data_IF_939527147562
#
_entry.id   IF_939527147562
#
_cell.length_a   1.000
_cell.length_b   1.000
_cell.length_c   1.000
_cell.angle_alpha   90.00
_cell.angle_beta   90.00
_cell.angle_gamma   90.00
#
_symmetry.space_group_name_H-M   'P 1'
#
loop_
_entity.id
_entity.type
_entity.pdbx_description
1 polymer ?
#
# COMPACT_ATOMS: atom_id res chain seq x y z
N UNK A 1 -21.69 5.60 -9.78
CA UNK A 1 -21.30 3.90 -10.29
C UNK A 1 -20.05 3.36 -10.33
N UNK A 2 -18.52 4.14 -10.11
CA UNK A 2 -17.62 3.45 -9.90
C UNK A 2 -17.53 2.62 -9.11
N UNK A 3 -18.04 3.17 -7.71
CA UNK A 3 -17.82 2.32 -6.44
C UNK A 3 -18.49 1.00 -6.51
N UNK A 4 -19.15 0.22 -7.60
CA UNK A 4 -19.91 -0.85 -7.42
C UNK A 4 -19.17 -2.07 -8.79
N UNK A 5 -18.07 -1.77 -9.04
CA UNK A 5 -17.29 -2.34 -10.00
C UNK A 5 -16.30 -3.61 -9.27
N UNK A 6 -16.98 -4.77 -9.82
CA UNK A 6 -15.87 -5.73 -8.94
C UNK A 6 -14.67 -5.89 -9.33
N UNK A 7 -14.14 -4.93 -9.85
CA UNK A 7 -12.56 -4.95 -10.24
C UNK A 7 -12.32 -3.83 -9.48
N UNK A 8 -12.98 -2.59 -9.17
CA UNK A 8 -12.73 -1.61 -8.32
C UNK A 8 -13.25 -2.43 -6.49
N UNK A 9 -13.80 -3.41 -6.58
CA UNK A 9 -13.87 -3.79 -4.99
C UNK A 9 -12.55 -4.76 -5.61
N UNK A 10 -11.64 -5.63 -6.37
CA UNK A 10 -10.73 -6.50 -6.12
C UNK A 10 -9.56 -4.58 -5.91
N UNK A 11 -9.68 -3.58 -6.35
CA UNK A 11 -8.55 -2.44 -6.13
C UNK A 11 -8.88 -2.42 -4.54
N UNK A 12 -9.89 -2.02 -4.38
CA UNK A 12 -10.49 -1.52 -2.84
C UNK A 12 -9.81 -2.67 -2.26
N UNK A 13 -10.07 -3.55 -2.20
CA UNK A 13 -9.96 -5.05 -1.11
C UNK A 13 -8.48 -5.34 -1.28
N UNK A 14 -7.64 -5.39 -2.27
CA UNK A 14 -6.26 -4.98 -2.20
C UNK A 14 -5.32 -3.73 -1.10
N UNK A 15 -6.05 -2.80 -1.60
CA UNK A 15 -5.54 -1.45 -0.95
C UNK A 15 -5.92 -1.53 0.27
N UNK A 16 -7.28 -1.82 0.45
CA UNK A 16 -7.25 -2.13 1.75
C UNK A 16 -6.96 -2.97 2.95
N UNK A 17 -6.78 -4.43 2.62
CA UNK A 17 -6.05 -5.35 2.85
C UNK A 17 -4.22 -4.48 2.93
N UNK A 18 -4.00 -4.34 2.10
CA UNK A 18 -2.50 -3.72 2.15
C UNK A 18 -2.51 -2.29 3.68
N UNK A 19 -3.72 -1.60 3.52
CA UNK A 19 -3.43 -0.55 4.54
C UNK A 19 -3.78 -1.56 5.93
N UNK A 20 -4.74 -2.48 5.78
CA UNK A 20 -4.87 -3.05 7.22
C UNK A 20 -3.52 -3.86 7.34
N UNK A 21 -3.25 -4.56 6.57
CA UNK A 21 -1.64 -5.19 7.02
C UNK A 21 -0.25 -4.24 7.42
N UNK A 22 -0.40 -2.82 7.07
CA UNK A 22 0.65 -1.64 7.37
C UNK A 22 0.47 -1.38 8.43
N UNK A 23 -0.92 -0.86 8.93
CA UNK A 23 -1.80 -0.22 9.96
C UNK A 23 -1.13 -1.26 11.46
N UNK A 24 -1.82 -2.13 11.10
CA UNK A 24 -1.30 -3.66 11.99
C UNK A 24 -0.01 -3.18 12.39
N UNK A 25 1.46 -3.60 11.38
CA UNK A 25 2.70 -3.44 11.91
C UNK A 25 2.71 -2.17 12.14
N UNK A 26 2.44 -0.99 11.94
CA UNK A 26 2.43 0.52 12.43
C UNK A 26 1.48 0.39 13.84
N UNK A 27 1.03 -0.01 13.98
CA UNK A 27 0.33 -0.08 15.55
C UNK A 27 1.11 -0.72 16.77
N UNK A 28 1.17 -2.04 16.01
CA UNK A 28 2.49 -2.81 16.76
C UNK A 28 3.64 -1.96 17.02
N UNK A 29 4.66 -1.63 16.57
CA UNK A 29 5.85 -1.07 16.43
C UNK A 29 5.73 0.54 17.60
N UNK A 30 4.17 1.46 17.21
CA UNK A 30 4.08 2.44 18.27
C UNK A 30 3.72 1.85 19.40
N UNK A 31 3.44 0.94 19.83
CA UNK A 31 3.40 0.01 21.12
C UNK A 31 4.64 -0.11 21.71
N UNK A 32 5.59 -0.80 20.58
CA UNK A 32 7.04 -0.85 21.19
C UNK A 32 7.71 0.36 21.77
N UNK A 33 7.21 1.41 20.56
CA UNK A 33 8.00 2.61 21.52
C UNK A 33 7.29 3.91 22.54
N UNK A 34 5.81 2.98 22.75
CA UNK A 34 5.18 3.85 24.30
C UNK A 34 5.85 2.92 25.03
N UNK A 35 6.04 1.52 25.18
CA UNK A 35 6.65 0.76 25.86
C UNK A 35 8.15 1.08 26.50
N UNK A 36 8.88 1.58 25.55
CA UNK A 36 10.40 2.33 25.93
C UNK A 36 10.17 3.35 27.03
N UNK A 37 9.31 4.34 26.14
CA UNK A 37 9.66 5.83 26.52
C UNK A 37 7.97 5.68 28.12
N UNK A 38 7.86 4.31 28.44
CA UNK A 38 7.13 4.27 29.98
C UNK A 38 7.98 4.13 30.39
N UNK A 39 9.00 2.89 30.23
CA UNK A 39 10.43 2.14 30.82
C UNK A 39 10.75 3.18 31.12
N UNK A 40 11.18 4.36 30.49
CA UNK A 40 12.31 5.45 30.73
C UNK A 40 11.47 6.24 31.78
N UNK A 41 10.70 6.42 32.40
CA UNK A 41 9.55 7.32 33.23
C UNK A 41 9.93 6.62 34.40
N UNK A 42 9.33 5.11 34.70
CA UNK A 42 9.72 4.93 35.65
C UNK A 42 11.30 4.20 36.02
N UNK A 43 12.17 4.27 35.05
CA UNK A 43 13.19 4.61 35.23
C UNK A 43 14.13 5.53 35.85
N UNK A 44 13.05 6.68 35.71
CA UNK A 44 13.43 7.95 36.12
C UNK A 44 13.13 8.02 37.76
N UNK A 45 12.26 7.51 38.15
CA UNK A 45 11.80 7.43 39.49
C UNK A 45 12.34 6.62 39.85
N UNK A 46 12.83 5.77 39.66
CA UNK A 46 14.20 5.09 40.42
C UNK A 46 15.65 5.53 40.86
N UNK A 47 15.95 6.97 39.87
CA UNK A 47 16.85 7.79 40.42
C UNK A 47 16.26 8.24 41.74
N UNK A 48 15.02 9.21 41.65
CA UNK A 48 14.64 9.72 43.05
C UNK A 48 14.93 8.90 43.99
N UNK A 49 14.15 7.49 43.89
CA UNK A 49 14.22 6.34 45.01
C UNK A 49 15.02 5.51 44.77
N UNK A 50 15.92 4.97 45.13
CA UNK A 50 17.25 3.71 44.24
C UNK A 50 16.48 2.62 45.12
N UNK A 51 15.43 2.65 45.90
CA UNK A 51 15.12 1.17 46.98
C UNK A 51 14.30 0.65 46.23
N UNK A 52 13.41 1.27 45.01
CA UNK A 52 12.61 0.97 44.65
C UNK A 52 12.72 -0.51 43.59
N UNK A 53 14.15 -0.38 43.04
CA UNK A 53 14.73 -1.41 42.37
C UNK A 53 14.57 -2.73 42.91
N UNK A 54 14.47 -2.67 44.56
CA UNK A 54 14.51 -3.97 45.28
C UNK A 54 13.26 -4.68 45.05
N UNK A 55 12.36 -3.67 45.14
CA UNK A 55 10.27 -4.21 45.04
C UNK A 55 10.86 -4.50 44.14
N UNK A 56 10.79 -3.84 42.95
CA UNK A 56 10.41 -4.66 41.41
C UNK A 56 11.30 -5.65 40.87
N UNK A 57 12.31 -6.04 41.72
CA UNK A 57 13.03 -6.72 41.68
C UNK A 57 12.03 -8.63 42.03
N UNK A 58 11.55 -8.22 43.02
CA UNK A 58 10.29 -9.49 43.06
C UNK A 58 9.71 -9.45 42.51
N UNK A 59 8.92 -8.54 42.37
CA UNK A 59 7.43 -8.47 41.28
C UNK A 59 8.07 -8.75 40.02
N UNK A 60 8.62 -8.35 39.40
CA UNK A 60 8.53 -8.41 37.98
C UNK A 60 8.85 -9.99 36.99
N UNK A 61 9.32 -11.27 37.71
CA UNK A 61 9.52 -12.68 37.35
C UNK A 61 7.84 -13.11 37.01
N UNK A 62 7.27 -12.72 38.36
CA UNK A 62 5.71 -13.30 37.91
C UNK A 62 4.86 -12.38 37.12
N UNK A 63 5.14 -10.83 36.95
CA UNK A 63 4.50 -10.13 36.57
C UNK A 63 4.84 -10.82 35.16
N UNK A 64 5.96 -10.56 34.29
CA UNK A 64 6.29 -10.98 33.06
C UNK A 64 5.60 -12.71 32.63
N UNK A 65 5.67 -13.35 33.34
CA UNK A 65 5.38 -14.92 32.98
C UNK A 65 3.64 -14.98 33.04
N UNK A 66 3.24 -13.72 33.97
CA UNK A 66 1.87 -14.16 33.86
C UNK A 66 1.16 -13.28 32.32
N UNK A 67 1.94 -12.22 31.74
CA UNK A 67 1.56 -11.22 30.77
C UNK A 67 2.21 -11.97 29.60
N UNK A 68 3.44 -12.84 29.87
CA UNK A 68 3.82 -13.77 28.60
C UNK A 68 2.40 -14.87 28.40
N UNK A 69 1.93 -15.40 29.55
CA UNK A 69 0.70 -16.40 29.19
C UNK A 69 -0.46 -15.88 28.86
N UNK A 70 -0.85 -14.31 29.04
CA UNK A 70 -2.26 -13.44 29.07
C UNK A 70 -1.83 -13.55 27.77
N UNK A 71 -0.56 -13.06 26.65
CA UNK A 71 -0.65 -12.63 25.58
C UNK A 71 -0.91 -13.85 24.69
N UNK A 72 -0.07 -14.99 24.99
CA UNK A 72 -0.12 -16.67 24.43
C UNK A 72 -1.66 -16.98 23.95
N UNK A 73 -2.98 -16.40 24.43
CA UNK A 73 -4.17 -16.52 24.74
C UNK A 73 -4.70 -15.84 23.56
N UNK A 74 -4.50 -14.68 23.26
CA UNK A 74 -5.00 -13.38 22.29
C UNK A 74 -4.29 -13.67 20.41
N UNK A 75 -5.32 -12.75 20.34
CA UNK A 75 -4.86 -12.83 18.53
C UNK A 75 -4.12 -11.98 18.10
N UNK A 76 -2.75 -12.13 17.26
CA UNK A 76 -2.61 -10.64 17.26
C UNK A 76 -2.73 -9.87 16.39
N UNK A 77 -2.77 -8.61 17.19
CA UNK A 77 -3.25 -7.46 16.38
C UNK A 77 -4.64 -7.31 16.85
N UNK A 78 -5.31 -7.38 17.61
CA UNK A 78 -6.19 -7.10 18.43
C UNK A 78 -6.28 -5.72 19.40
N UNK A 79 -7.25 -5.25 19.80
CA UNK A 79 -6.84 -3.96 20.40
C UNK A 79 -6.20 -4.54 22.35
N UNK A 80 -6.85 -5.63 22.79
CA UNK A 80 -6.53 -6.33 24.00
C UNK A 80 -4.71 -6.69 23.02
N UNK A 81 -4.43 -7.70 22.63
CA UNK A 81 -3.02 -7.95 21.88
C UNK A 81 -2.56 -6.67 22.32
N UNK A 82 -2.73 -5.59 21.88
CA UNK A 82 -1.87 -4.55 21.87
C UNK A 82 -1.68 -4.07 22.98
N UNK A 83 -2.69 -3.91 24.34
CA UNK A 83 -2.81 -3.26 25.25
C UNK A 83 -1.58 -4.40 25.93
N UNK A 84 -1.77 -5.44 26.02
CA UNK A 84 -1.07 -6.76 26.69
C UNK A 84 0.34 -6.90 26.10
N UNK A 85 0.74 -6.23 24.95
CA UNK A 85 1.88 -6.47 24.73
C UNK A 85 2.50 -5.48 24.84
N UNK A 86 2.32 -4.08 25.26
CA UNK A 86 2.57 -2.85 25.39
C UNK A 86 3.13 -3.01 27.18
N UNK A 87 2.37 -4.06 27.54
CA UNK A 87 2.49 -3.84 29.38
C UNK A 87 3.59 -5.31 29.33
N UNK A 88 3.35 -6.25 28.53
CA UNK A 88 4.34 -7.20 28.67
C UNK A 88 6.09 -6.89 28.25
N UNK A 89 6.16 -6.01 27.45
CA UNK A 89 7.38 -5.28 26.78
C UNK A 89 8.02 -4.16 27.97
N UNK A 90 7.18 -3.43 28.35
CA UNK A 90 7.42 -2.44 29.21
C UNK A 90 7.96 -3.36 30.55
N UNK A 91 7.26 -4.66 31.13
CA UNK A 91 7.90 -5.35 32.37
C UNK A 91 9.29 -6.06 31.91
N UNK A 92 9.27 -6.36 30.79
CA UNK A 92 10.19 -7.36 30.13
C UNK A 92 11.54 -6.01 30.26
N UNK A 93 11.85 -5.05 29.44
CA UNK A 93 12.38 -4.01 29.54
C UNK A 93 12.78 -3.82 31.16
N UNK A 94 12.05 -3.51 32.06
CA UNK A 94 12.39 -3.01 33.15
C UNK A 94 13.26 -4.47 34.23
N UNK A 95 12.48 -5.20 33.70
CA UNK A 95 13.46 -6.96 33.92
C UNK A 95 14.66 -7.05 33.93
N UNK A 96 14.78 -6.77 32.38
CA UNK A 96 16.30 -7.06 32.40
C UNK A 96 17.39 -5.80 32.60
N UNK A 97 16.66 -4.64 32.93
CA UNK A 97 17.26 -3.26 33.86
C UNK A 97 17.73 -3.14 35.18
N UNK A 98 16.50 -3.93 36.39
CA UNK A 98 16.39 -4.46 37.59
C UNK A 98 17.52 -5.45 37.14
N UNK A 99 17.41 -6.65 36.42
CA UNK A 99 18.36 -7.41 37.22
C UNK A 99 20.15 -7.55 36.84
N UNK A 100 20.28 -6.66 35.45
CA UNK A 100 21.42 -6.15 35.78
C UNK A 100 21.99 -5.11 37.02
N UNK A 101 20.79 -4.32 37.34
CA UNK A 101 21.45 -3.34 38.75
C UNK A 101 21.23 -4.29 39.86
N UNK A 102 20.83 -5.43 39.69
CA UNK A 102 21.13 -6.06 41.18
C UNK A 102 22.24 -6.81 41.18
N UNK A 103 23.07 -7.29 39.97
CA UNK A 103 24.24 -7.85 39.89
C UNK A 103 24.87 -6.90 40.62
N UNK A 104 25.12 -5.54 40.06
CA UNK A 104 25.72 -4.68 40.57
C UNK A 104 25.17 -4.47 42.14
N UNK A 105 23.96 -4.39 42.79
CA UNK A 105 24.18 -4.39 44.43
C UNK A 105 24.61 -5.19 44.86
N UNK A 106 25.07 -6.64 44.34
CA UNK A 106 25.57 -7.73 45.12
C UNK A 106 27.07 -7.68 45.48
N UNK A 107 27.59 -6.32 44.51
CA UNK A 107 29.22 -6.26 44.68
C UNK A 107 29.19 -4.77 45.78
N UNK A 108 28.36 -3.63 45.52
CA UNK A 108 27.77 -2.34 45.87
C UNK A 108 26.67 -1.92 46.14
N UNK A 109 26.23 -1.03 46.65
CA UNK A 109 24.76 -0.33 46.90
C UNK A 109 24.71 0.17 45.42
N UNK A 110 23.63 0.28 45.17
CA UNK A 110 23.14 1.25 43.88
C UNK A 110 23.49 2.16 43.59
N UNK A 111 23.85 3.14 42.85
CA UNK A 111 23.92 4.82 42.74
C UNK A 111 23.07 4.96 41.75
N UNK A 112 22.58 6.00 42.02
CA UNK A 112 21.68 7.42 40.84
C UNK A 112 22.27 6.85 39.57
N UNK A 113 23.69 7.09 39.26
CA UNK A 113 24.48 7.01 38.05
C UNK A 113 24.15 6.01 37.49
N UNK A 114 24.04 4.72 38.06
CA UNK A 114 23.98 3.28 37.43
C UNK A 114 22.80 2.82 36.96
N UNK A 115 21.37 3.95 37.37
CA UNK A 115 20.23 3.94 36.77
C UNK A 115 20.11 4.69 36.00
N UNK A 116 21.27 5.98 35.88
CA UNK A 116 21.11 6.70 34.88
C UNK A 116 21.80 6.15 33.18
N UNK A 117 22.61 5.19 33.36
CA UNK A 117 23.43 4.69 32.58
C UNK A 117 22.48 3.91 31.47
N UNK A 118 21.45 2.86 33.03
CA UNK A 118 20.36 2.00 32.01
C UNK A 118 19.11 2.90 31.25
N UNK A 119 18.97 4.07 32.49
CA UNK A 119 17.99 4.92 31.65
C UNK A 119 18.52 5.35 29.91
N UNK A 120 19.79 5.65 30.21
CA UNK A 120 20.86 6.37 28.46
C UNK A 120 20.29 5.08 27.36
N UNK A 121 20.71 3.54 27.89
CA UNK A 121 20.23 2.73 26.75
C UNK A 121 18.62 2.49 27.03
N UNK A 122 17.89 2.36 27.33
CA UNK A 122 16.51 2.76 26.75
C UNK A 122 15.93 4.01 26.45
N UNK A 123 16.33 5.20 26.90
CA UNK A 123 16.42 6.32 25.43
C UNK A 123 16.99 6.61 24.54
N UNK A 124 17.80 5.70 23.84
CA UNK A 124 18.39 5.66 23.10
C UNK A 124 17.84 4.43 21.88
N UNK A 125 17.02 2.74 22.41
CA UNK A 125 16.41 2.27 21.82
C UNK A 125 14.69 2.81 21.92
N UNK A 126 14.14 4.29 22.75
CA UNK A 126 13.03 4.76 22.23
C UNK A 126 13.34 5.36 20.88
N UNK A 127 14.27 6.21 20.65
CA UNK A 127 14.50 7.35 19.73
C UNK A 127 15.13 6.70 18.50
N UNK A 128 15.57 4.93 18.93
CA UNK A 128 15.94 4.85 17.77
C UNK A 128 14.58 3.55 16.97
N UNK A 129 13.62 3.43 17.58
CA UNK A 129 12.13 2.72 17.39
C UNK A 129 11.39 4.23 17.05
N UNK A 130 11.07 5.49 17.67
CA UNK A 130 10.80 6.10 16.52
C UNK A 130 11.43 6.62 15.71
N UNK A 131 12.82 6.32 15.08
CA UNK A 131 13.07 6.93 13.66
C UNK A 131 12.74 5.69 12.96
N UNK A 132 12.61 4.52 13.11
CA UNK A 132 11.68 2.98 12.56
C UNK A 132 10.48 3.57 12.00
N UNK A 133 9.37 3.67 12.67
CA UNK A 133 8.21 4.16 12.25
C UNK A 133 8.44 5.11 11.92
N UNK A 134 8.58 6.60 11.66
CA UNK A 134 8.90 7.57 10.69
C UNK A 134 9.03 6.99 9.50
N UNK A 135 10.25 5.67 9.18
CA UNK A 135 10.68 5.49 8.02
C UNK A 135 9.89 4.52 7.37
N UNK A 136 9.07 4.00 8.00
CA UNK A 136 8.09 2.86 7.81
C UNK A 136 6.87 3.70 7.59
N UNK A 137 6.55 4.54 7.62
CA UNK A 137 4.85 5.87 7.55
C UNK A 137 5.61 6.29 6.03
N UNK A 138 6.84 6.93 5.58
CA UNK A 138 6.87 7.40 4.79
C UNK A 138 7.56 6.19 3.52
N UNK A 139 7.93 4.78 3.82
CA UNK A 139 7.66 3.90 2.70
C UNK A 139 6.20 3.85 2.60
N UNK A 140 5.17 3.67 3.34
CA UNK A 140 3.75 3.45 3.22
C UNK A 140 3.38 4.95 2.20
N UNK A 141 3.35 5.38 2.90
CA UNK A 141 3.09 6.62 1.94
C UNK A 141 3.50 6.89 0.39
N UNK A 142 4.65 6.18 0.03
CA UNK A 142 5.50 5.86 -1.27
C UNK A 142 4.93 5.11 -2.07
N UNK A 143 4.20 3.41 -1.50
CA UNK A 143 3.76 2.68 -1.68
C UNK A 143 2.51 2.85 -1.62
N UNK A 144 1.24 3.67 -1.25
CA UNK A 144 0.53 3.65 -1.40
C UNK A 144 0.38 5.12 -2.55
N UNK A 145 1.08 5.41 -2.81
CA UNK A 145 0.87 6.56 -3.92
C UNK A 145 1.37 5.96 -5.20
N UNK A 146 2.35 4.97 -5.32
CA UNK A 146 2.81 4.09 -6.14
C UNK A 146 1.35 3.35 -6.98
N UNK A 147 0.88 2.41 -6.04
CA UNK A 147 -0.32 2.24 -5.86
C UNK A 147 -1.60 2.82 -6.65
N UNK A 148 -1.51 3.60 -6.17
CA UNK A 148 -2.71 5.17 -6.14
C UNK A 148 -3.74 4.56 -5.77
N UNK A 149 -4.48 5.52 -5.08
CA UNK A 149 -5.84 5.04 -4.25
C UNK A 149 -6.81 5.47 -4.43
N UNK A 150 -7.40 5.72 -5.94
CA UNK A 150 -8.15 6.16 -7.11
C UNK A 150 -9.06 7.59 -6.33
N UNK A 151 -8.77 8.16 -5.17
CA UNK A 151 -9.24 9.13 -4.74
C UNK A 151 -8.50 10.61 -5.62
N UNK A 152 -7.41 10.93 -5.45
CA UNK A 152 -6.62 11.96 -6.19
C UNK A 152 -7.50 12.47 -7.76
N UNK A 153 -7.88 11.01 -8.51
CA UNK A 153 -8.27 11.28 -9.93
C UNK A 153 -9.36 10.96 -10.02
N UNK A 154 -10.62 10.53 -9.63
CA UNK A 154 -12.06 10.74 -9.88
C UNK A 154 -12.48 12.30 -9.87
N UNK A 155 -12.74 13.34 -8.52
CA UNK A 155 -12.88 14.28 -8.63
C UNK A 155 -12.41 14.94 -9.49
N UNK A 156 -10.82 15.09 -10.02
CA UNK A 156 -9.99 14.99 -11.09
C UNK A 156 -10.59 15.68 -12.73
N UNK A 157 -10.49 14.26 -12.30
CA UNK A 157 -11.36 13.86 -13.97
C UNK A 157 -12.64 14.06 -14.38
N UNK A 158 -13.71 13.92 -12.93
CA UNK A 158 -14.80 14.70 -12.66
C UNK A 158 -15.19 15.65 -13.87
N UNK A 159 -14.06 16.86 -13.44
CA UNK A 159 -14.03 18.53 -14.53
C UNK A 159 -13.72 18.36 -15.66
N UNK A 160 -12.50 17.45 -15.77
CA UNK A 160 -11.86 16.95 -17.11
C UNK A 160 -13.44 16.48 -18.10
N UNK A 161 -13.64 15.33 -17.76
CA UNK A 161 -14.68 14.66 -18.72
C UNK A 161 -15.98 15.48 -18.62
N UNK A 162 -16.54 16.52 -18.06
CA UNK A 162 -17.15 17.44 -17.81
C UNK A 162 -16.84 18.30 -19.29
N UNK A 163 -15.69 19.07 -19.39
CA UNK A 163 -15.13 19.59 -20.43
C UNK A 163 -14.77 18.67 -21.14
N UNK A 164 -14.58 17.41 -21.48
CA UNK A 164 -14.53 16.65 -22.96
C UNK A 164 -15.94 16.56 -23.16
N UNK A 165 -17.04 16.22 -22.45
CA UNK A 165 -18.23 16.01 -23.15
C UNK A 165 -18.67 17.28 -24.39
N UNK A 166 -18.19 18.29 -24.42
CA UNK A 166 -18.22 19.29 -24.99
C UNK A 166 -17.57 19.61 -26.46
N UNK A 167 -16.09 18.96 -26.26
CA UNK A 167 -15.39 19.29 -27.39
C UNK A 167 -14.99 17.79 -27.74
N UNK A 168 -15.95 16.70 -27.25
CA UNK A 168 -15.64 15.29 -27.43
C UNK A 168 -14.07 14.71 -27.61
N UNK A 169 -13.68 15.21 -26.77
CA UNK A 169 -11.63 15.44 -26.61
C UNK A 169 -11.56 14.80 -24.86
N UNK A 170 -11.24 13.81 -24.57
CA UNK A 170 -10.77 13.65 -23.56
C UNK A 170 -9.09 13.42 -23.17
N UNK A 171 -8.60 14.57 -22.58
CA UNK A 171 -7.02 14.57 -22.45
C UNK A 171 -6.75 14.08 -21.33
N UNK A 172 -5.89 12.59 -20.85
CA UNK A 172 -5.61 12.65 -19.53
C UNK A 172 -4.24 11.67 -20.06
N UNK A 173 -3.16 12.66 -20.50
CA UNK A 173 -1.74 12.61 -20.81
C UNK A 173 -1.38 13.30 -19.51
N UNK A 174 -0.05 12.22 -19.43
CA UNK A 174 0.80 12.68 -18.44
C UNK A 174 0.10 12.66 -16.71
N UNK A 175 -0.72 11.66 -16.94
CA UNK A 175 -1.17 11.95 -15.15
C UNK A 175 -0.81 10.66 -14.15
N UNK A 176 0.20 9.85 -15.00
CA UNK A 176 0.72 9.32 -14.04
C UNK A 176 -0.17 8.06 -13.98
N UNK A 177 -0.80 7.82 -14.81
CA UNK A 177 -2.29 6.89 -14.36
C UNK A 177 -1.59 5.06 -14.41
N UNK A 178 -1.89 4.34 -13.60
CA UNK A 178 -1.32 2.86 -13.58
C UNK A 178 -2.28 1.70 -14.72
N UNK A 179 -3.25 2.71 -13.99
CA UNK A 179 -4.67 1.87 -14.96
C UNK A 179 -5.88 2.63 -14.86
N UNK A 180 -6.71 2.47 -15.99
CA UNK A 180 -8.09 2.99 -16.38
C UNK A 180 -9.10 2.31 -15.71
N UNK A 181 -10.11 2.77 -14.95
CA UNK A 181 -11.29 2.04 -14.32
C UNK A 181 -11.99 1.66 -15.58
N UNK A 182 -12.72 0.65 -15.72
CA UNK A 182 -13.37 0.45 -17.06
C UNK A 182 -15.13 1.21 -17.08
N UNK A 183 -15.30 2.04 -16.07
CA UNK A 183 -16.42 2.55 -15.85
C UNK A 183 -16.22 4.25 -16.46
N UNK A 184 -15.03 4.21 -16.60
CA UNK A 184 -14.95 5.71 -17.11
C UNK A 184 -15.35 5.83 -18.88
N UNK A 185 -14.90 4.58 -19.32
CA UNK A 185 -15.15 3.74 -20.85
C UNK A 185 -16.45 4.14 -21.07
N UNK A 186 -17.28 3.76 -20.16
CA UNK A 186 -19.13 4.08 -19.90
C UNK A 186 -19.13 5.13 -19.80
N UNK A 187 -18.88 6.08 -19.17
CA UNK A 187 -19.05 8.00 -18.89
C UNK A 187 -18.35 8.40 -20.40
N UNK A 188 -17.59 8.27 -21.08
CA UNK A 188 -16.77 8.77 -22.08
C UNK A 188 -16.84 8.03 -23.75
N UNK A 189 -18.41 7.29 -23.57
CA UNK A 189 -18.50 6.91 -24.78
C UNK A 189 -19.13 7.43 -25.72
N UNK A 190 -18.94 8.65 -25.90
CA UNK A 190 -20.00 9.53 -26.80
C UNK A 190 -18.31 10.45 -27.25
N UNK A 191 -17.01 10.33 -26.82
CA UNK A 191 -15.77 11.10 -27.42
C UNK A 191 -15.26 10.47 -28.68
N UNK A 192 -14.55 11.14 -29.83
CA UNK A 192 -13.52 10.97 -30.57
C UNK A 192 -12.26 10.84 -30.71
N UNK A 193 -11.97 11.71 -29.82
CA UNK A 193 -10.58 11.74 -29.32
C UNK A 193 -10.31 11.03 -27.85
N UNK A 194 -9.42 10.25 -27.30
CA UNK A 194 -9.29 9.97 -26.16
C UNK A 194 -7.42 10.07 -25.82
N UNK A 195 -7.07 11.03 -25.12
CA UNK A 195 -5.48 11.06 -24.91
C UNK A 195 -5.03 10.49 -23.56
N UNK A 196 -4.62 8.96 -24.01
CA UNK A 196 -4.13 8.50 -22.45
C UNK A 196 -2.57 8.04 -22.56
N UNK A 197 -1.60 9.02 -23.35
CA UNK A 197 -0.74 8.82 -23.81
C UNK A 197 0.72 9.51 -22.27
N UNK A 198 2.00 8.62 -22.59
CA UNK A 198 2.57 9.35 -21.12
C UNK A 198 2.09 8.94 -20.17
N UNK A 199 1.27 7.53 -19.59
CA UNK A 199 1.02 7.42 -18.37
C UNK A 199 1.64 5.97 -18.29
N UNK A 200 1.61 5.40 -17.02
CA UNK A 200 1.97 4.00 -16.64
C UNK A 200 1.08 2.96 -16.67
N UNK A 201 0.03 2.92 -18.08
CA UNK A 201 -0.73 2.03 -18.20
C UNK A 201 -0.14 0.87 -18.60
N UNK A 202 -0.40 -0.84 -17.36
CA UNK A 202 0.21 -1.78 -17.76
C UNK A 202 -1.09 -2.83 -18.75
N UNK A 203 -2.29 -2.54 -18.96
CA UNK A 203 -3.42 -2.88 -19.44
C UNK A 203 -4.39 -1.62 -19.65
N UNK A 204 -5.59 -2.33 -20.68
CA UNK A 204 -6.44 -1.49 -21.27
C UNK A 204 -7.63 -2.17 -20.91
N UNK A 205 -8.87 -1.62 -19.98
CA UNK A 205 -9.99 -2.94 -19.18
C UNK A 205 -11.05 -3.25 -21.40
N UNK A 206 -11.59 -4.34 -21.11
CA UNK A 206 -12.22 -4.49 -22.23
C UNK A 206 -13.49 -3.66 -22.81
N UNK A 207 -13.95 -2.79 -21.85
CA UNK A 207 -14.75 -2.18 -21.72
C UNK A 207 -14.49 -0.52 -22.76
N UNK A 208 -13.56 -0.73 -23.40
CA UNK A 208 -12.68 0.16 -24.23
C UNK A 208 -13.93 -0.01 -25.74
N UNK A 209 -14.27 -1.24 -25.56
CA UNK A 209 -15.57 -1.56 -26.91
C UNK A 209 -16.16 -1.03 -26.83
N UNK A 210 -16.84 0.02 -25.36
CA UNK A 210 -17.85 1.25 -25.54
C UNK A 210 -18.07 2.46 -26.36
N UNK A 211 -16.50 2.93 -26.33
CA UNK A 211 -16.23 3.94 -27.16
C UNK A 211 -16.08 4.38 -28.61
N UNK A 212 -17.78 3.12 -29.07
CA UNK A 212 -18.26 2.79 -30.38
C UNK A 212 -18.02 4.19 -31.29
N UNK A 213 -18.13 5.40 -31.30
CA UNK A 213 -17.85 6.44 -31.80
C UNK A 213 -16.24 6.90 -31.83
N UNK A 214 -15.43 6.24 -31.25
CA UNK A 214 -13.64 6.66 -31.42
C UNK A 214 -13.27 6.79 -32.70
N UNK A 215 -12.63 7.97 -32.61
CA UNK A 215 -11.76 8.03 -33.95
C UNK A 215 -10.56 7.82 -33.81
N UNK A 216 -10.23 8.73 -32.68
CA UNK A 216 -8.45 8.60 -32.21
C UNK A 216 -8.25 7.90 -30.81
N UNK A 217 -6.96 7.17 -30.52
CA UNK A 217 -7.09 6.65 -29.67
C UNK A 217 -5.08 6.73 -29.11
N UNK A 218 -4.89 7.73 -28.15
CA UNK A 218 -3.30 7.76 -27.91
C UNK A 218 -3.03 7.03 -26.81
N UNK A 219 -1.72 6.23 -26.90
CA UNK A 219 -1.50 5.17 -25.60
C UNK A 219 -0.07 4.98 -25.88
N UNK A 220 0.46 5.84 -26.75
CA UNK A 220 2.02 6.17 -26.95
C UNK A 220 2.44 6.35 -25.19
N UNK A 221 3.69 6.07 -25.13
CA UNK A 221 4.56 6.09 -23.71
C UNK A 221 3.75 5.72 -22.18
N UNK A 222 3.95 4.19 -22.65
CA UNK A 222 2.88 3.75 -21.37
C UNK A 222 3.65 2.23 -21.19
N UNK A 223 2.91 1.25 -20.36
CA UNK A 223 3.27 0.13 -19.77
C UNK A 223 3.20 -1.30 -20.42
N UNK A 224 2.12 -1.17 -21.64
CA UNK A 224 1.05 -1.97 -22.38
C UNK A 224 2.28 -2.98 -23.02
N UNK A 225 1.91 -4.29 -22.60
CA UNK A 225 2.62 -5.53 -23.19
C UNK A 225 1.42 -6.34 -24.42
N UNK A 226 -0.38 -6.14 -24.21
CA UNK A 226 -1.05 -6.76 -24.62
C UNK A 226 -2.19 -5.53 -25.07
N UNK A 227 -3.01 -5.85 -26.17
CA UNK A 227 -3.98 -4.79 -25.70
C UNK A 227 -5.56 -5.96 -25.61
N UNK A 228 -6.28 -5.40 -25.46
CA UNK A 228 -7.88 -6.03 -24.88
C UNK A 228 -7.93 -6.46 -26.63
N UNK A 229 -8.80 -7.87 -26.73
CA UNK A 229 -9.24 -7.81 -28.03
C UNK A 229 -10.37 -7.69 -28.43
N UNK A 230 -11.13 -6.73 -27.30
CA UNK A 230 -12.49 -5.82 -27.70
C UNK A 230 -12.38 -4.20 -28.74
N UNK A 231 -10.88 -4.43 -28.84
CA UNK A 231 -10.12 -2.58 -29.43
C UNK A 231 -10.65 -2.76 -30.88
N UNK A 232 -10.91 -4.21 -31.24
CA UNK A 232 -11.28 -4.72 -32.28
C UNK A 232 -12.63 -4.47 -32.81
N UNK A 233 -13.62 -4.29 -32.02
CA UNK A 233 -14.68 -3.93 -32.25
C UNK A 233 -14.95 -2.46 -32.85
N UNK A 234 -14.19 -1.30 -32.09
CA UNK A 234 -13.73 0.24 -32.59
C UNK A 234 -13.54 0.37 -34.45
N UNK A 235 -13.48 -0.84 -35.24
CA UNK A 235 -12.60 -1.31 -36.16
C UNK A 235 -13.46 -0.21 -37.31
N UNK A 236 -15.01 0.15 -37.19
CA UNK A 236 -15.13 1.15 -38.00
C UNK A 236 -15.19 2.67 -38.14
N UNK A 237 -14.79 2.71 -36.81
CA UNK A 237 -14.65 4.12 -36.64
C UNK A 237 -12.96 4.50 -36.15
N UNK A 238 -12.16 3.83 -35.74
CA UNK A 238 -10.60 3.88 -35.14
C UNK A 238 -10.08 4.14 -36.60
N UNK A 239 -9.88 5.57 -36.40
CA UNK A 239 -8.47 5.91 -37.70
C UNK A 239 -7.33 5.92 -37.38
N UNK A 240 -6.93 6.13 -35.83
CA UNK A 240 -5.52 6.27 -35.35
C UNK A 240 -5.35 5.44 -34.10
N UNK A 241 -4.68 4.33 -33.82
CA UNK A 241 -4.22 4.28 -32.79
C UNK A 241 -2.84 4.32 -32.29
N UNK A 242 -1.73 5.08 -31.82
CA UNK A 242 -1.04 5.24 -31.05
C UNK A 242 -0.35 4.35 -30.13
N UNK A 243 0.52 3.74 -30.03
CA UNK A 243 1.44 2.69 -29.20
C UNK A 243 2.37 2.52 -29.22
N UNK A 244 3.40 3.84 -29.83
CA UNK A 244 4.65 4.00 -29.77
C UNK A 244 5.16 4.04 -28.05
N UNK A 245 6.44 3.31 -28.18
CA UNK A 245 6.85 3.36 -26.73
C UNK A 245 6.34 2.89 -25.68
N UNK A 246 5.61 1.51 -26.31
CA UNK A 246 5.43 0.39 -25.36
C UNK A 246 5.87 -1.10 -25.10
N UNK A 247 6.23 -1.79 -24.30
CA UNK A 247 6.70 -2.65 -24.13
C UNK A 247 5.76 -4.00 -25.16
N UNK A 248 5.09 -3.48 -26.12
CA UNK A 248 4.43 -4.44 -26.49
C UNK A 248 5.08 -5.94 -26.86
N UNK A 249 3.86 -6.94 -27.06
CA UNK A 249 4.59 -8.27 -26.98
C UNK A 249 4.58 -8.41 -28.60
N UNK A 250 5.76 -9.51 -29.22
CA UNK A 250 6.18 -9.13 -30.14
C UNK A 250 5.31 -9.44 -31.51
N UNK A 251 3.71 -10.16 -31.30
CA UNK A 251 3.17 -10.80 -32.18
C UNK A 251 2.25 -10.13 -32.41
N UNK A 252 2.12 -8.53 -31.41
CA UNK A 252 0.91 -7.53 -31.30
C UNK A 252 1.83 -6.50 -31.83
N UNK A 253 2.71 -6.26 -31.29
CA UNK A 253 3.81 -5.04 -32.49
C UNK A 253 3.81 -5.63 -33.77
N UNK A 254 3.87 -7.05 -34.28
CA UNK A 254 4.24 -7.18 -35.48
C UNK A 254 2.48 -6.89 -37.01
N UNK A 255 1.66 -7.53 -35.78
CA UNK A 255 0.25 -6.91 -36.30
C UNK A 255 -0.27 -5.62 -36.53
N UNK A 256 0.65 -4.38 -35.29
CA UNK A 256 0.15 -3.06 -35.62
C UNK A 256 1.15 -2.53 -36.44
N UNK A 257 2.45 -3.09 -36.76
CA UNK A 257 3.32 -2.99 -38.24
C UNK A 257 2.36 -3.21 -39.29
N UNK A 258 1.75 -4.13 -39.61
CA UNK A 258 0.62 -4.36 -40.64
C UNK A 258 -0.53 -3.40 -40.72
N UNK A 259 -0.21 -2.17 -39.81
CA UNK A 259 -1.52 -0.99 -39.98
C UNK A 259 -2.80 -1.43 -39.01
N UNK A 260 -3.71 -0.74 -38.67
CA UNK A 260 -4.96 -1.06 -38.14
C UNK A 260 -6.04 -2.21 -38.74
N UNK A 261 -6.25 -2.72 -39.87
CA UNK A 261 -7.01 -3.70 -40.42
C UNK A 261 -6.16 -4.62 -40.29
N UNK A 262 -5.12 -4.90 -40.28
CA UNK A 262 -3.97 -6.29 -39.48
C UNK A 262 -4.39 -6.30 -38.44
N UNK A 263 -4.01 -5.25 -37.45
CA UNK A 263 -4.01 -5.57 -36.21
C UNK A 263 -5.85 -5.83 -35.69
N UNK A 264 -6.80 -5.22 -36.02
CA UNK A 264 -8.05 -5.70 -35.81
C UNK A 264 -8.31 -7.41 -36.69
N UNK A 265 -7.42 -7.72 -37.37
CA UNK A 265 -7.79 -9.05 -37.98
C UNK A 265 -7.14 -10.19 -37.11
N UNK A 266 -6.18 -9.77 -36.42
CA UNK A 266 -4.88 -10.17 -35.51
C UNK A 266 -6.39 -10.08 -34.23
N UNK A 267 -6.24 -9.40 -33.47
CA UNK A 267 -6.88 -9.68 -32.28
C UNK A 267 -8.28 -10.10 -32.48
N UNK A 268 -9.12 -10.49 -33.69
CA UNK A 268 -10.18 -10.85 -33.63
C UNK A 268 -9.48 -12.42 -34.08
N UNK A 269 -9.02 -12.70 -34.06
CA UNK A 269 -8.41 -14.24 -34.42
C UNK A 269 -8.01 -14.79 -32.36
N UNK A 270 -7.50 -13.82 -31.76
CA UNK A 270 -7.30 -14.38 -30.24
C UNK A 270 -8.69 -14.31 -29.73
N UNK A 271 -9.43 -13.71 -29.64
CA UNK A 271 -10.80 -13.74 -29.78
C UNK A 271 -11.66 -15.37 -29.59
N UNK A 272 -11.26 -16.06 -30.71
CA UNK A 272 -12.12 -17.59 -31.16
C UNK A 272 -11.19 -18.16 -30.75
N UNK A 273 -10.04 -18.19 -30.27
CA UNK A 273 -8.85 -19.25 -29.64
C UNK A 273 -9.44 -19.49 -28.47
N UNK A 274 -9.64 -18.21 -27.64
CA UNK A 274 -9.97 -18.38 -26.24
C UNK A 274 -11.36 -18.66 -25.97
N UNK A 275 -12.15 -18.75 -26.75
CA UNK A 275 -13.47 -19.17 -26.59
C UNK A 275 -13.85 -20.75 -26.96
N UNK A 276 -12.30 -21.58 -27.73
CA UNK A 276 -12.95 -22.57 -27.70
C UNK A 276 -11.72 -23.67 -26.91
N UNK A 277 -11.25 -23.03 -25.94
CA UNK A 277 -10.09 -23.85 -24.68
C UNK A 277 -11.00 -23.70 -23.41
N UNK A 278 -12.33 -23.35 -23.46
CA UNK A 278 -13.26 -23.44 -22.21
C UNK A 278 -14.30 -24.36 -22.45
N UNK A 279 -14.46 -25.09 -23.87
CA UNK A 279 -14.99 -26.41 -24.39
C UNK A 279 -14.64 -27.79 -24.51
N UNK A 280 -13.25 -28.17 -23.67
CA UNK A 280 -13.02 -29.14 -24.28
C UNK A 280 -12.32 -29.73 -22.84
#
# INVERSE_FOLDING_TARGET
MLKTSARWADIEMQTRDTRRYHKKILDEMRVYHSAYTTCADIMRKFIERPTLVSVWAISCPGLLKSKTNELALQEPGTPMYLTTLAEKMRIDMLYDAVAHLKNIENERPVRPADIELKLGEVDKLAQAEARRIVAQEAVEADELREIGDGSESVEAWAATIKRAQASKTLVLRGQGLTAVPPELFALVRDMEIVDLGDNKLRQIPNEIETLTVLKKLYLDTNELQTLPASIARMHEHLTLLALADNPLQEELFRAYLGGLPGLFAFLKSRRKRAFTTRLG
#
